data_IF_147508972602
#
_entry.id   IF_147508972602
#
_cell.length_a   1.000
_cell.length_b   1.000
_cell.length_c   1.000
_cell.angle_alpha   90.00
_cell.angle_beta   90.00
_cell.angle_gamma   90.00
#
_symmetry.space_group_name_H-M   'P 1'
#
loop_
_entity.id
_entity.type
_entity.pdbx_description
1 polymer ?
#
# COMPACT_ATOMS: atom_id res chain seq x y z
N UNK A 1 -52.74 6.22 -29.85
CA UNK A 1 -51.47 5.00 -30.24
C UNK A 1 -50.69 5.14 -31.77
N UNK A 2 -49.14 4.69 -31.42
CA UNK A 2 -48.59 4.87 -32.71
C UNK A 2 -47.46 6.05 -32.08
N UNK A 3 -46.47 6.68 -30.94
CA UNK A 3 -45.22 5.35 -31.26
C UNK A 3 -43.82 5.71 -31.43
N UNK A 4 -43.36 5.71 -30.13
CA UNK A 4 -41.65 6.00 -30.66
C UNK A 4 -41.62 8.29 -30.75
N UNK A 5 -41.48 8.55 -29.15
CA UNK A 5 -40.58 9.66 -29.19
C UNK A 5 -39.19 9.36 -29.40
N UNK A 6 -38.01 10.02 -30.00
CA UNK A 6 -36.61 9.65 -30.14
C UNK A 6 -35.64 9.23 -28.97
N UNK A 7 -35.12 8.03 -28.93
CA UNK A 7 -34.23 7.98 -28.27
C UNK A 7 -33.04 9.16 -28.05
N UNK A 8 -32.75 10.19 -26.86
CA UNK A 8 -31.94 10.91 -26.47
C UNK A 8 -30.94 9.48 -25.96
N UNK A 9 -29.73 9.16 -27.08
CA UNK A 9 -28.42 8.75 -27.13
C UNK A 9 -28.05 9.86 -26.34
N UNK A 10 -27.11 9.79 -25.10
CA UNK A 10 -26.23 10.95 -24.54
C UNK A 10 -25.00 10.40 -24.56
N UNK A 11 -24.27 11.29 -25.85
CA UNK A 11 -23.01 10.37 -26.38
C UNK A 11 -21.61 10.45 -25.45
N UNK A 12 -21.82 10.95 -24.23
CA UNK A 12 -20.35 11.99 -23.77
C UNK A 12 -20.12 11.20 -22.32
N UNK A 13 -20.66 10.09 -22.02
CA UNK A 13 -19.91 9.64 -20.55
C UNK A 13 -18.25 9.03 -20.85
N UNK A 14 -17.12 10.26 -20.69
CA UNK A 14 -15.82 9.54 -21.33
C UNK A 14 -15.84 8.58 -20.25
N UNK A 15 -15.30 7.18 -20.99
CA UNK A 15 -14.93 6.15 -20.19
C UNK A 15 -14.31 6.55 -18.96
N UNK A 16 -14.87 5.91 -17.94
CA UNK A 16 -14.52 6.41 -16.24
C UNK A 16 -13.26 5.82 -16.42
N UNK A 17 -12.14 6.57 -16.37
CA UNK A 17 -10.87 5.94 -16.29
C UNK A 17 -10.57 4.42 -15.83
N UNK A 18 -11.01 3.60 -15.94
CA UNK A 18 -10.75 2.21 -14.86
C UNK A 18 -9.20 1.38 -15.32
N UNK A 19 -8.30 2.28 -15.73
CA UNK A 19 -6.97 1.95 -15.40
C UNK A 19 -6.18 1.66 -14.40
N UNK A 20 -5.68 0.63 -14.22
CA UNK A 20 -4.73 0.94 -13.10
C UNK A 20 -3.95 2.23 -13.32
N UNK A 21 -4.28 2.86 -11.80
CA UNK A 21 -3.38 4.23 -11.48
C UNK A 21 -2.43 3.72 -11.15
N UNK A 22 -1.01 4.04 -11.18
CA UNK A 22 -0.32 3.48 -10.02
C UNK A 22 -0.67 4.79 -8.79
N UNK A 23 -0.47 3.33 -7.64
CA UNK A 23 -0.91 3.56 -6.48
C UNK A 23 -0.54 3.40 -5.50
N UNK A 24 -0.01 3.69 -4.56
CA UNK A 24 0.71 3.17 -3.00
C UNK A 24 0.03 1.76 -2.44
N UNK A 25 1.28 0.97 -2.73
CA UNK A 25 0.86 -0.27 -1.72
C UNK A 25 0.41 -0.05 -0.12
N UNK A 26 -0.38 -0.94 0.68
CA UNK A 26 -0.47 -1.17 2.04
C UNK A 26 -0.53 -2.26 2.28
N UNK A 27 0.21 -2.98 3.74
CA UNK A 27 -0.09 -4.04 4.36
C UNK A 27 -0.48 -3.96 5.66
N UNK A 28 -1.07 -4.89 5.98
CA UNK A 28 -1.27 -5.00 7.77
C UNK A 28 -1.40 -6.09 8.19
N UNK A 29 -0.54 -6.21 9.27
CA UNK A 29 -0.70 -7.88 9.69
C UNK A 29 -0.93 -7.56 11.30
N UNK A 30 -1.59 -8.39 11.55
CA UNK A 30 -2.00 -8.92 13.51
C UNK A 30 -1.24 -10.15 13.26
N UNK A 31 -0.41 -10.39 14.31
CA UNK A 31 -0.04 -12.14 14.71
C UNK A 31 0.00 -12.25 16.46
N UNK A 32 -0.03 -12.82 17.01
CA UNK A 32 0.90 -13.02 18.45
C UNK A 32 2.10 -13.59 18.34
N UNK A 33 3.01 -13.85 18.86
CA UNK A 33 3.91 -14.50 19.04
C UNK A 33 5.05 -15.27 17.56
N UNK A 34 4.38 -14.10 16.48
CA UNK A 34 5.22 -14.09 15.52
C UNK A 34 6.07 -12.71 14.63
N UNK A 35 6.95 -12.92 14.04
CA UNK A 35 7.56 -11.40 13.55
C UNK A 35 6.56 -10.55 12.77
N UNK A 36 5.86 -10.02 12.89
CA UNK A 36 5.28 -8.96 11.95
C UNK A 36 5.60 -7.99 11.41
N UNK A 37 7.14 -7.81 11.57
CA UNK A 37 7.47 -6.44 11.14
C UNK A 37 8.18 -7.36 9.71
N UNK A 38 8.88 -8.51 9.64
CA UNK A 38 9.58 -9.32 8.64
C UNK A 38 8.29 -10.06 8.10
N UNK A 39 7.05 -9.67 8.57
CA UNK A 39 5.40 -10.08 7.43
C UNK A 39 5.35 -8.63 6.52
N UNK A 40 5.19 -7.97 7.34
CA UNK A 40 5.63 -6.01 6.50
C UNK A 40 6.40 -6.12 5.34
N UNK A 41 7.45 -6.59 5.86
CA UNK A 41 8.61 -6.19 4.86
C UNK A 41 8.55 -7.27 3.33
N UNK A 42 7.93 -8.53 3.77
CA UNK A 42 7.91 -9.03 2.68
C UNK A 42 6.99 -9.02 1.57
N UNK A 43 5.48 -8.25 2.38
CA UNK A 43 4.75 -8.09 1.99
C UNK A 43 4.53 -6.58 0.97
N UNK A 44 5.65 -5.68 1.72
CA UNK A 44 5.87 -4.15 1.02
C UNK A 44 6.73 -4.89 -0.62
N UNK A 45 7.49 -6.11 -0.12
CA UNK A 45 8.36 -6.07 -0.98
C UNK A 45 7.67 -7.11 -2.48
N UNK A 46 6.52 -7.89 -1.70
CA UNK A 46 5.65 -8.21 -3.04
C UNK A 46 4.65 -7.35 -3.89
N UNK A 47 4.51 -6.01 -3.34
CA UNK A 47 3.74 -4.77 -3.71
C UNK A 47 4.61 -4.07 -3.79
N UNK A 48 6.27 -3.82 -4.55
CA UNK A 48 7.28 -3.09 -4.63
C UNK A 48 6.79 -2.23 -5.75
N UNK A 49 6.28 -3.40 -7.05
CA UNK A 49 5.51 -2.75 -8.21
C UNK A 49 4.25 -1.36 -8.10
N UNK A 50 4.02 -1.00 -6.82
CA UNK A 50 2.91 -0.30 -6.64
C UNK A 50 3.22 1.38 -6.39
N UNK A 51 5.22 1.55 -5.79
CA UNK A 51 5.53 2.67 -5.38
C UNK A 51 7.11 2.08 -5.11
N UNK A 52 8.11 2.93 -5.90
CA UNK A 52 9.34 2.48 -6.16
C UNK A 52 10.27 4.02 -5.54
N UNK A 53 9.62 4.75 -4.59
CA UNK A 53 9.95 6.08 -4.01
C UNK A 53 10.38 5.87 -2.86
N UNK A 54 9.54 5.69 -2.10
CA UNK A 54 10.04 5.57 -0.61
C UNK A 54 9.16 4.13 -0.04
N UNK A 55 9.48 3.65 0.90
CA UNK A 55 8.87 2.36 1.72
C UNK A 55 9.22 2.73 3.71
N UNK A 56 7.96 2.50 4.33
CA UNK A 56 7.89 2.58 5.86
C UNK A 56 6.91 1.64 6.34
N UNK A 57 7.70 1.05 7.55
CA UNK A 57 6.75 0.12 8.38
C UNK A 57 6.73 0.71 9.48
N UNK A 58 5.43 0.37 10.35
CA UNK A 58 4.91 0.74 11.97
C UNK A 58 4.64 -0.52 12.31
N UNK A 59 4.99 -0.82 13.85
CA UNK A 59 4.63 -1.55 14.52
C UNK A 59 4.75 -1.44 16.22
N UNK A 60 3.61 -2.44 16.35
CA UNK A 60 3.26 -1.54 17.98
C UNK A 60 2.57 -3.12 18.68
N UNK A 61 3.10 -2.84 20.40
CA UNK A 61 2.85 -3.78 20.90
C UNK A 61 1.47 -3.57 21.86
N UNK A 62 0.97 -2.36 21.24
CA UNK A 62 -0.40 -1.91 22.08
C UNK A 62 -0.16 -0.81 22.83
N UNK A 63 0.68 0.07 23.60
CA UNK A 63 1.33 0.48 24.11
C UNK A 63 2.22 1.87 23.21
N UNK A 64 3.10 1.81 22.31
CA UNK A 64 3.38 2.91 21.33
C UNK A 64 3.57 2.28 20.14
N UNK A 65 4.22 3.03 19.49
CA UNK A 65 4.68 2.83 17.94
C UNK A 65 6.08 2.98 17.83
N UNK A 66 6.72 1.79 16.77
CA UNK A 66 7.91 2.11 16.23
C UNK A 66 7.89 2.06 15.13
N UNK A 67 8.71 3.30 14.08
CA UNK A 67 8.77 3.61 13.11
C UNK A 67 9.93 3.59 12.31
N UNK A 68 9.88 2.55 10.71
CA UNK A 68 11.26 3.24 10.18
C UNK A 68 10.78 3.32 8.77
N UNK A 69 11.36 4.96 8.19
CA UNK A 69 11.02 5.33 6.83
C UNK A 69 12.07 5.25 6.39
N UNK A 70 12.25 5.14 5.04
CA UNK A 70 13.22 5.13 4.23
C UNK A 70 12.53 5.26 2.76
N UNK A 71 13.57 6.77 1.78
CA UNK A 71 13.51 6.69 0.30
C UNK A 71 14.25 5.72 -0.49
N UNK A 72 14.23 5.22 -1.77
CA UNK A 72 13.96 3.91 -2.36
C UNK A 72 13.31 2.87 -2.29
N UNK A 73 13.89 1.49 -2.68
CA UNK A 73 13.17 0.38 -3.16
C UNK A 73 13.13 -0.37 -1.47
N UNK A 74 12.18 -1.41 -1.16
CA UNK A 74 12.01 -1.82 0.08
C UNK A 74 13.27 -2.39 0.34
N UNK A 75 13.80 -3.39 -0.66
CA UNK A 75 14.77 -3.94 -0.25
C UNK A 75 16.22 -3.16 -0.48
N UNK A 76 16.29 -1.60 -0.25
CA UNK A 76 17.24 -0.99 -0.04
C UNK A 76 16.66 -0.15 1.32
N UNK A 77 15.73 -0.18 1.52
CA UNK A 77 14.80 1.05 2.13
C UNK A 77 14.96 -0.06 3.69
N UNK A 78 15.20 -1.53 4.05
CA UNK A 78 15.35 -2.21 5.70
C UNK A 78 16.29 -2.43 5.39
N UNK A 79 17.29 -2.57 6.07
CA UNK A 79 18.35 -3.58 6.63
C UNK A 79 17.86 -4.82 7.45
N UNK A 80 18.44 -6.21 8.12
CA UNK A 80 17.75 -6.99 9.02
C UNK A 80 17.89 -6.19 10.22
N UNK A 81 19.01 -5.26 10.54
CA UNK A 81 18.77 -4.40 11.86
C UNK A 81 18.04 -3.50 12.01
N UNK A 82 17.05 -2.51 10.86
CA UNK A 82 16.16 -1.56 11.23
C UNK A 82 15.01 -2.78 11.58
N UNK A 83 14.76 -4.08 10.61
CA UNK A 83 13.45 -5.08 10.59
C UNK A 83 13.56 -5.53 12.86
N UNK A 84 14.55 -5.43 13.09
CA UNK A 84 14.84 -6.37 14.69
C UNK A 84 14.67 -4.97 15.47
N UNK A 85 14.33 -3.88 15.04
CA UNK A 85 14.13 -2.60 15.80
C UNK A 85 12.56 -2.35 15.99
N UNK A 86 11.66 -2.92 15.02
CA UNK A 86 10.18 -2.99 15.30
C UNK A 86 9.53 -4.02 15.77
N UNK A 87 9.70 -4.14 17.21
CA UNK A 87 9.11 -5.05 17.89
C UNK A 87 7.41 -4.98 18.12
N UNK A 88 6.77 -6.04 18.28
CA UNK A 88 5.52 -6.20 17.63
C UNK A 88 4.35 -7.27 17.52
N UNK A 89 2.90 -6.82 17.83
CA UNK A 89 1.99 -7.44 17.64
C UNK A 89 0.91 -7.53 16.13
N UNK A 90 1.32 -6.35 15.80
CA UNK A 90 0.68 -5.39 14.93
C UNK A 90 1.44 -4.85 13.74
N UNK A 91 1.18 -4.66 12.97
CA UNK A 91 2.32 -3.84 11.52
C UNK A 91 1.54 -3.41 10.47
N UNK A 92 1.98 -2.40 10.54
CA UNK A 92 1.39 -1.53 8.77
C UNK A 92 2.81 -1.31 8.23
N UNK A 93 2.66 -1.86 7.16
CA UNK A 93 3.48 -1.25 5.86
C UNK A 93 2.79 -0.60 4.79
N UNK A 94 3.57 0.84 3.86
CA UNK A 94 3.31 1.37 2.79
C UNK A 94 4.76 1.30 2.02
N UNK A 95 3.94 1.67 0.67
CA UNK A 95 4.98 1.87 -0.73
C UNK A 95 4.57 3.24 -1.16
N UNK A 96 5.51 3.93 -1.56
CA UNK A 96 5.09 5.18 -1.71
C UNK A 96 5.14 5.10 -3.54
N UNK A 97 4.48 5.66 -4.35
CA UNK A 97 4.34 6.28 -5.88
C UNK A 97 4.28 7.61 -5.46
N UNK A 98 4.87 8.57 -6.60
CA UNK A 98 4.74 10.25 -6.70
C UNK A 98 3.42 10.27 -7.35
N UNK A 99 2.46 10.87 -6.67
CA UNK A 99 1.19 11.86 -7.55
C UNK A 99 1.80 13.03 -7.77
N UNK A 100 1.31 13.52 -8.72
CA UNK A 100 1.57 14.81 -9.05
C UNK A 100 0.43 15.88 -8.70
#
# INVERSE_FOLDING_TARGET
MNGDTPRHSNPTAAPRDDYPREACGIVGIYSEGEDVARYAFFGLYALQHRGQESAGIASSTGDGIHLKVSMGLVGQAFQEEDIAQLPGHIAIGHTRYSTT
#
